data_IF_370982109912
#
_entry.id   IF_370982109912
#
_cell.length_a   1.000
_cell.length_b   1.000
_cell.length_c   1.000
_cell.angle_alpha   90.00
_cell.angle_beta   90.00
_cell.angle_gamma   90.00
#
_symmetry.space_group_name_H-M   'P 1'
#
loop_
_entity.id
_entity.type
_entity.pdbx_description
1 polymer ?
#
# COMPACT_ATOMS: atom_id res chain seq x y z
N UNK A 1 -34.29 48.11 -29.54
CA UNK A 1 -32.85 46.89 -30.15
C UNK A 1 -32.13 46.76 -28.29
N UNK A 2 -32.51 45.42 -28.47
CA UNK A 2 -31.93 44.75 -27.21
C UNK A 2 -30.89 44.93 -26.93
N UNK A 3 -30.23 45.03 -25.78
CA UNK A 3 -28.72 44.14 -25.07
C UNK A 3 -29.57 43.97 -23.96
N UNK A 4 -29.56 42.66 -23.34
CA UNK A 4 -29.69 41.43 -22.56
C UNK A 4 -29.18 41.59 -21.34
N UNK A 5 -28.62 41.91 -20.17
CA UNK A 5 -28.12 41.67 -18.50
C UNK A 5 -28.77 40.77 -18.27
N UNK A 6 -28.14 39.02 -18.70
CA UNK A 6 -28.55 37.97 -18.29
C UNK A 6 -28.19 38.20 -16.52
N UNK A 7 -28.96 38.08 -15.78
CA UNK A 7 -29.34 37.46 -14.45
C UNK A 7 -28.54 36.21 -13.93
N UNK A 8 -27.34 36.08 -13.50
CA UNK A 8 -26.73 35.03 -12.93
C UNK A 8 -28.03 34.91 -11.65
N UNK A 9 -28.68 34.28 -11.59
CA UNK A 9 -29.41 33.45 -9.95
C UNK A 9 -28.60 32.67 -9.36
N UNK A 10 -28.05 32.94 -7.90
CA UNK A 10 -27.49 32.30 -7.04
C UNK A 10 -28.47 31.37 -7.03
N UNK A 11 -28.19 29.77 -6.91
CA UNK A 11 -28.41 28.71 -6.81
C UNK A 11 -27.53 28.43 -5.15
N UNK A 12 -28.38 29.03 -4.41
CA UNK A 12 -28.28 28.52 -2.89
C UNK A 12 -29.00 27.50 -2.69
N UNK A 13 -28.19 25.89 -2.87
CA UNK A 13 -28.61 25.14 -3.04
C UNK A 13 -28.56 23.83 -1.46
N UNK A 14 -28.82 24.46 -0.55
CA UNK A 14 -28.95 23.98 0.88
C UNK A 14 -28.24 22.28 0.99
N UNK A 15 -26.81 22.72 1.66
CA UNK A 15 -25.92 21.57 1.55
C UNK A 15 -26.28 21.38 3.17
N UNK A 16 -27.58 20.59 3.68
CA UNK A 16 -27.56 19.82 4.74
C UNK A 16 -26.44 18.80 5.36
N UNK A 17 -25.98 19.20 5.92
CA UNK A 17 -24.84 18.42 6.93
C UNK A 17 -25.71 18.10 7.92
N UNK A 18 -25.79 16.43 8.20
CA UNK A 18 -26.99 16.05 8.71
C UNK A 18 -27.82 15.36 8.31
N UNK A 19 -27.34 14.21 7.37
CA UNK A 19 -27.99 12.96 7.04
C UNK A 19 -28.07 11.71 8.01
N UNK A 20 -29.85 11.93 8.82
CA UNK A 20 -30.02 11.24 10.09
C UNK A 20 -29.52 9.55 9.38
N UNK A 21 -28.93 8.99 10.47
CA UNK A 21 -28.83 7.76 9.88
C UNK A 21 -29.50 6.48 10.12
N UNK A 22 -30.07 6.08 8.90
CA UNK A 22 -31.20 5.38 8.84
C UNK A 22 -30.94 3.93 9.74
N UNK A 23 -32.04 3.65 10.61
CA UNK A 23 -32.47 2.39 11.13
C UNK A 23 -33.10 1.73 10.44
N UNK A 24 -32.89 0.30 10.16
CA UNK A 24 -33.32 -0.72 9.48
C UNK A 24 -33.52 -1.86 10.88
N UNK A 25 -34.69 -2.51 10.91
CA UNK A 25 -34.99 -3.68 11.34
C UNK A 25 -34.91 -4.82 10.78
N UNK A 26 -34.03 -5.56 11.40
CA UNK A 26 -33.06 -6.91 10.95
C UNK A 26 -34.34 -8.31 11.25
N UNK A 27 -34.61 -8.08 12.27
CA UNK A 27 -35.81 -9.22 12.97
C UNK A 27 -36.37 -8.17 14.22
N UNK A 28 -37.41 -8.58 14.90
CA UNK A 28 -37.90 -7.72 16.03
C UNK A 28 -36.80 -7.40 16.79
N UNK A 29 -36.04 -8.40 17.52
CA UNK A 29 -34.59 -8.05 18.60
C UNK A 29 -33.81 -6.78 17.87
N UNK A 30 -33.10 -6.91 16.59
CA UNK A 30 -32.41 -6.76 15.99
C UNK A 30 -32.76 -5.74 15.36
N UNK A 31 -32.06 -4.55 15.50
CA UNK A 31 -31.92 -2.86 14.33
C UNK A 31 -30.59 -2.66 14.30
N UNK A 32 -30.38 -2.53 13.01
CA UNK A 32 -29.14 -1.71 12.22
C UNK A 32 -28.79 -0.01 11.90
N UNK A 33 -28.39 0.44 12.77
CA UNK A 33 -27.73 2.17 12.55
C UNK A 33 -26.85 2.11 11.51
N UNK A 34 -27.15 2.37 10.48
CA UNK A 34 -26.65 2.53 9.44
C UNK A 34 -25.65 4.23 9.42
N UNK A 35 -24.57 4.23 9.22
CA UNK A 35 -23.24 5.14 9.13
C UNK A 35 -21.98 4.97 8.30
N UNK A 36 -20.97 5.39 8.30
CA UNK A 36 -19.87 5.12 8.07
C UNK A 36 -18.96 3.90 9.19
N UNK A 37 -19.53 3.50 10.33
CA UNK A 37 -20.07 2.27 10.69
C UNK A 37 -21.13 1.78 10.98
N UNK A 38 -21.24 0.64 10.78
CA UNK A 38 -22.68 0.01 11.35
C UNK A 38 -23.08 -0.16 12.60
N UNK A 39 -23.93 0.17 13.20
CA UNK A 39 -24.11 0.24 14.73
C UNK A 39 -25.65 -1.18 14.55
N UNK A 40 -25.18 -1.94 15.77
CA UNK A 40 -26.05 -3.06 15.80
C UNK A 40 -26.51 -3.53 17.05
N UNK A 41 -27.60 -3.10 17.06
CA UNK A 41 -28.72 -2.71 18.27
C UNK A 41 -29.64 -4.00 18.61
N UNK A 42 -28.91 -4.57 19.53
CA UNK A 42 -29.46 -6.04 20.21
C UNK A 42 -30.84 -5.40 21.39
N UNK A 43 -31.72 -5.61 21.01
CA UNK A 43 -32.65 -5.87 22.17
C UNK A 43 -32.82 -6.86 23.24
N UNK A 44 -32.94 -6.80 24.41
CA UNK A 44 -33.39 -7.77 25.83
C UNK A 44 -34.12 -7.37 26.54
N UNK A 45 -34.67 -8.69 27.23
CA UNK A 45 -35.38 -7.87 28.46
C UNK A 45 -34.98 -7.05 29.27
N UNK A 46 -34.85 -5.49 29.36
CA UNK A 46 -34.12 -4.56 30.53
C UNK A 46 -33.14 -3.94 30.14
N UNK A 47 -32.22 -4.52 28.72
CA UNK A 47 -31.11 -4.44 28.39
C UNK A 47 -30.70 -4.13 26.78
N UNK A 48 -30.24 -3.30 26.26
CA UNK A 48 -29.83 -3.20 24.58
C UNK A 48 -27.93 -3.85 24.95
N UNK A 49 -27.84 -4.36 23.93
CA UNK A 49 -26.33 -4.39 23.58
C UNK A 49 -26.03 -3.72 22.33
N UNK A 50 -25.37 -3.39 22.12
CA UNK A 50 -24.73 -2.97 20.62
C UNK A 50 -23.13 -3.70 20.41
N UNK A 51 -23.34 -4.08 19.08
CA UNK A 51 -21.78 -4.57 18.39
C UNK A 51 -21.40 -3.59 17.72
N UNK A 52 -20.02 -3.42 17.58
CA UNK A 52 -19.52 -2.10 16.81
C UNK A 52 -19.49 -0.79 17.62
N UNK A 53 -20.83 -0.16 18.17
CA UNK A 53 -21.17 0.88 18.47
C UNK A 53 -23.25 1.41 18.15
N UNK A 54 -22.66 2.80 18.05
CA UNK A 54 -23.65 3.68 17.54
C UNK A 54 -23.67 4.67 16.53
N UNK A 55 -23.65 4.76 15.40
CA UNK A 55 -22.83 6.15 14.62
C UNK A 55 -23.29 7.06 14.87
N UNK A 56 -24.63 7.30 15.63
CA UNK A 56 -25.67 8.93 15.82
C UNK A 56 -24.73 9.46 16.71
N UNK A 57 -24.77 10.88 16.29
CA UNK A 57 -24.67 11.90 17.15
C UNK A 57 -25.11 11.49 18.88
N UNK A 58 -26.41 11.36 19.20
CA UNK A 58 -26.34 10.89 19.91
C UNK A 58 -26.87 9.36 20.38
N UNK A 59 -26.18 8.80 20.67
CA UNK A 59 -26.02 7.04 20.95
C UNK A 59 -26.91 6.80 21.68
N UNK A 60 -28.02 5.44 21.37
CA UNK A 60 -28.64 5.26 22.23
C UNK A 60 -27.77 3.95 23.89
N UNK A 61 -28.57 4.22 25.29
CA UNK A 61 -28.11 3.24 26.02
C UNK A 61 -28.00 2.16 25.78
N UNK A 62 -27.02 1.47 26.44
CA UNK A 62 -26.22 0.39 25.77
C UNK A 62 -25.99 -0.15 27.33
N UNK A 63 -26.30 -1.62 27.82
CA UNK A 63 -25.71 -1.69 28.92
C UNK A 63 -23.89 -2.67 28.64
N UNK A 64 -23.64 -3.04 27.36
CA UNK A 64 -22.78 -3.87 26.65
C UNK A 64 -22.13 -3.06 25.44
N UNK A 65 -21.35 -2.75 24.91
CA UNK A 65 -20.73 -2.47 23.45
C UNK A 65 -19.53 -3.17 23.37
N UNK A 66 -19.67 -4.38 22.32
CA UNK A 66 -18.86 -5.48 21.90
C UNK A 66 -17.88 -4.94 20.60
N UNK A 67 -16.88 -4.72 20.57
CA UNK A 67 -15.50 -4.70 19.85
C UNK A 67 -15.40 -6.08 19.29
N UNK A 68 -15.04 -5.60 17.88
CA UNK A 68 -14.47 -6.87 17.24
C UNK A 68 -13.46 -6.68 17.12
N UNK A 69 -12.77 -5.51 16.88
CA UNK A 69 -10.90 -5.29 16.92
C UNK A 69 -11.13 -3.50 17.59
N UNK A 70 -9.84 -3.61 17.67
CA UNK A 70 -9.32 -2.51 17.89
C UNK A 70 -8.75 -1.01 16.84
N UNK A 71 -9.91 -1.21 15.33
CA UNK A 71 -9.54 -0.33 14.89
C UNK A 71 -10.31 0.99 15.24
N UNK A 72 -9.17 2.31 15.68
CA UNK A 72 -9.72 3.31 15.47
C UNK A 72 -10.98 3.97 14.37
N UNK A 73 -11.02 3.79 13.36
CA UNK A 73 -12.12 3.78 12.41
C UNK A 73 -13.13 3.01 13.13
N UNK A 74 -13.71 1.94 13.26
CA UNK A 74 -14.78 1.52 14.28
C UNK A 74 -14.48 2.24 15.78
N UNK A 75 -13.93 1.85 16.18
CA UNK A 75 -13.85 2.01 17.74
C UNK A 75 -14.75 3.15 18.36
N UNK A 76 -14.46 4.39 17.54
CA UNK A 76 -15.27 5.77 17.59
C UNK A 76 -16.68 5.46 17.70
N UNK A 77 -17.32 4.67 16.99
CA UNK A 77 -18.67 4.71 17.16
C UNK A 77 -19.41 3.78 18.16
N UNK A 78 -18.59 2.84 19.70
CA UNK A 78 -18.93 2.26 20.62
C UNK A 78 -18.56 3.57 21.77
N UNK A 79 -17.19 4.33 21.42
CA UNK A 79 -16.74 5.06 22.25
C UNK A 79 -18.17 5.99 23.19
N UNK A 80 -19.11 6.53 22.70
CA UNK A 80 -19.80 7.48 23.02
C UNK A 80 -20.58 6.51 23.92
N UNK A 81 -21.06 5.36 23.99
CA UNK A 81 -21.65 4.80 24.52
C UNK A 81 -21.14 4.12 26.29
N UNK A 82 -19.52 3.84 25.53
CA UNK A 82 -19.19 3.64 27.20
C UNK A 82 -18.47 4.94 28.08
N UNK A 83 -18.62 5.80 27.34
CA UNK A 83 -18.35 7.23 28.03
C UNK A 83 -20.11 7.49 29.33
N UNK A 84 -20.82 7.16 28.60
CA UNK A 84 -22.65 6.53 29.10
C UNK A 84 -22.56 5.84 30.14
N UNK A 85 -21.37 4.91 30.55
CA UNK A 85 -21.74 3.67 31.16
C UNK A 85 -21.64 2.10 30.83
N UNK A 86 -22.05 2.20 29.22
CA UNK A 86 -21.53 0.95 28.74
C UNK A 86 -20.61 0.22 29.15
N UNK A 87 -20.60 -1.42 29.50
CA UNK A 87 -19.20 -1.92 29.45
C UNK A 87 -18.58 -2.28 28.03
N UNK A 88 -17.30 -1.91 27.90
CA UNK A 88 -16.67 -2.08 26.70
C UNK A 88 -16.28 -3.60 26.75
N UNK A 89 -16.46 -4.34 25.49
CA UNK A 89 -15.79 -5.38 25.82
C UNK A 89 -15.33 -5.75 24.22
N UNK A 90 -14.20 -6.25 24.22
CA UNK A 90 -13.25 -6.39 23.41
C UNK A 90 -12.22 -8.02 23.29
N UNK A 91 -11.55 -8.09 21.77
CA UNK A 91 -10.57 -9.39 21.65
C UNK A 91 -9.44 -9.25 23.27
N UNK A 92 -9.64 -10.44 23.33
CA UNK A 92 -8.37 -10.49 24.91
C UNK A 92 -6.89 -10.48 23.94
N UNK A 93 -7.24 -11.39 22.62
CA UNK A 93 -5.49 -10.45 21.67
C UNK A 93 -5.04 -9.54 21.41
N UNK A 94 -6.18 -8.45 21.72
CA UNK A 94 -6.22 -7.05 21.41
C UNK A 94 -6.30 -6.07 22.13
N UNK A 95 -6.07 -6.44 23.42
CA UNK A 95 -6.68 -5.88 25.01
C UNK A 95 -5.21 -4.36 25.12
N UNK A 96 -4.04 -4.90 24.85
CA UNK A 96 -3.59 -3.77 24.83
C UNK A 96 -3.22 -2.78 23.46
N UNK A 97 -4.08 -2.93 23.27
CA UNK A 97 -4.39 -1.97 21.46
C UNK A 97 -5.34 -1.27 22.14
N UNK A 98 -6.07 -1.13 22.87
CA UNK A 98 -6.97 -0.73 23.91
C UNK A 98 -6.67 -0.10 25.28
N UNK A 99 -6.15 -0.72 25.37
CA UNK A 99 -5.82 -0.09 27.25
C UNK A 99 -4.37 0.14 26.75
N UNK A 100 -3.25 0.17 26.14
CA UNK A 100 -1.79 0.40 26.51
C UNK A 100 -1.33 1.26 24.95
N UNK A 101 -2.46 2.27 24.56
CA UNK A 101 -2.25 2.98 23.05
C UNK A 101 -1.33 3.79 23.20
N UNK A 102 -0.99 4.28 24.73
CA UNK A 102 0.26 5.41 24.94
C UNK A 102 1.17 4.91 24.32
N UNK A 103 1.78 3.43 24.77
CA UNK A 103 3.14 3.14 24.58
C UNK A 103 3.13 2.72 22.90
N UNK A 104 1.76 2.36 22.09
CA UNK A 104 2.22 2.43 20.83
C UNK A 104 2.88 4.04 20.30
N UNK A 105 1.94 4.76 20.72
CA UNK A 105 2.02 6.33 20.30
C UNK A 105 3.73 6.69 20.56
N UNK A 106 3.94 6.35 21.78
CA UNK A 106 5.43 6.84 22.36
C UNK A 106 6.73 6.09 21.46
N UNK A 107 6.37 5.01 21.07
CA UNK A 107 7.66 3.86 20.04
C UNK A 107 7.45 4.62 18.50
N UNK A 108 6.08 4.87 18.48
CA UNK A 108 5.32 5.31 17.26
C UNK A 108 6.78 6.44 16.28
N UNK A 109 6.72 7.73 17.72
CA UNK A 109 7.51 8.89 17.42
C UNK A 109 9.08 8.88 16.33
N UNK A 110 10.08 7.65 17.03
CA UNK A 110 10.75 7.23 16.65
C UNK A 110 11.30 6.74 15.93
N UNK A 111 10.06 5.03 15.87
CA UNK A 111 10.02 3.85 15.17
C UNK A 111 9.58 4.21 13.83
N UNK A 112 8.64 5.17 13.10
CA UNK A 112 8.36 5.33 12.12
C UNK A 112 9.35 5.55 11.24
N UNK A 113 10.58 6.28 11.54
CA UNK A 113 11.49 6.29 10.36
C UNK A 113 12.26 4.77 10.35
N UNK A 114 12.23 3.87 10.93
CA UNK A 114 12.95 2.77 10.31
C UNK A 114 11.56 1.26 10.75
N UNK A 115 10.31 1.56 10.70
CA UNK A 115 9.21 0.83 10.59
C UNK A 115 8.91 -0.48 9.75
N UNK A 116 10.03 -1.20 9.67
CA UNK A 116 10.20 -2.13 9.24
C UNK A 116 8.87 -3.97 9.13
N UNK A 117 8.29 -3.28 10.61
CA UNK A 117 7.44 -4.66 10.72
C UNK A 117 5.65 -3.81 10.18
N UNK A 118 6.10 -2.53 9.73
CA UNK A 118 5.02 -2.15 8.73
C UNK A 118 3.66 -1.87 9.48
N UNK A 119 3.42 -1.44 10.71
CA UNK A 119 2.09 -1.07 12.00
C UNK A 119 1.56 -0.60 10.83
N UNK A 120 0.29 -0.61 10.89
CA UNK A 120 -0.91 0.40 10.81
C UNK A 120 -0.87 1.25 12.06
N UNK A 121 -1.20 2.98 11.54
CA UNK A 121 -1.33 3.54 12.47
C UNK A 121 -2.88 3.60 13.07
N UNK A 122 -3.81 2.59 12.31
CA UNK A 122 -4.96 3.20 12.74
C UNK A 122 -5.63 2.63 14.26
N UNK A 123 -4.75 2.89 15.25
CA UNK A 123 -4.86 2.33 16.87
C UNK A 123 -5.57 3.48 17.07
N UNK A 124 -6.11 3.01 18.09
CA UNK A 124 -6.64 4.49 19.09
C UNK A 124 -6.23 5.41 19.50
N UNK A 125 -6.67 6.20 19.37
CA UNK A 125 -5.84 8.16 20.13
C UNK A 125 -5.53 8.10 21.50
N UNK A 126 -6.20 7.92 22.05
CA UNK A 126 -6.99 7.75 23.98
C UNK A 126 -7.13 6.29 24.23
N UNK A 127 -6.52 5.89 25.40
CA UNK A 127 -6.78 4.59 25.75
C UNK A 127 -8.26 4.24 25.79
N UNK A 128 -9.06 3.09 25.85
CA UNK A 128 -10.68 2.96 26.40
C UNK A 128 -10.21 1.80 28.03
N UNK A 129 -10.73 1.86 29.00
CA UNK A 129 -11.09 0.83 29.61
C UNK A 129 -12.41 0.12 29.21
N UNK A 130 -11.40 -1.06 29.24
CA UNK A 130 -12.33 -2.36 29.15
C UNK A 130 -13.05 -3.37 30.14
N UNK A 131 -13.89 -3.17 30.68
CA UNK A 131 -14.95 -4.62 31.32
C UNK A 131 -15.25 -6.05 31.18
N UNK A 132 -14.63 -6.31 29.73
CA UNK A 132 -14.56 -7.70 29.81
C UNK A 132 -13.63 -7.93 28.43
N UNK A 133 -12.92 -9.13 28.22
CA UNK A 133 -12.14 -9.48 26.90
C UNK A 133 -12.96 -10.58 26.39
N UNK A 134 -12.91 -11.07 25.13
CA UNK A 134 -13.18 -12.49 24.73
C UNK A 134 -12.42 -12.98 23.46
N UNK A 135 -12.49 -14.06 23.20
CA UNK A 135 -11.60 -15.71 22.83
C UNK A 135 -12.58 -16.04 22.09
N UNK A 136 -12.38 -16.87 20.55
CA UNK A 136 -12.84 -17.71 20.36
C UNK A 136 -13.81 -19.04 21.19
N UNK A 137 -14.85 -19.34 20.87
CA UNK A 137 -15.73 -20.00 21.81
C UNK A 137 -16.24 -19.96 23.30
N UNK A 138 -16.08 -18.13 23.19
CA UNK A 138 -16.85 -17.71 24.76
C UNK A 138 -18.02 -17.25 24.12
N UNK A 139 -18.93 -17.47 25.19
CA UNK A 139 -20.28 -16.79 25.32
C UNK A 139 -20.13 -15.34 25.85
N UNK A 140 -20.98 -14.55 25.12
CA UNK A 140 -21.47 -13.15 26.21
C UNK A 140 -22.96 -12.74 25.47
N UNK A 141 -23.76 -12.96 26.64
CA UNK A 141 -25.20 -12.37 26.90
C UNK A 141 -26.05 -12.93 25.76
N UNK A 142 -25.75 -14.69 25.37
CA UNK A 142 -26.21 -15.12 24.29
C UNK A 142 -25.33 -15.41 23.27
N UNK A 143 -24.68 -14.16 22.62
CA UNK A 143 -23.74 -14.39 21.50
C UNK A 143 -22.44 -15.09 21.49
N UNK A 144 -22.58 -15.82 20.44
CA UNK A 144 -21.07 -16.73 20.29
C UNK A 144 -19.90 -15.86 19.90
N UNK A 145 -19.22 -16.05 20.13
CA UNK A 145 -17.63 -15.69 19.85
C UNK A 145 -16.97 -16.58 18.70
N UNK A 146 -16.34 -15.97 17.84
CA UNK A 146 -15.29 -16.56 16.88
C UNK A 146 -14.27 -16.20 16.55
N UNK A 147 -13.40 -16.37 16.65
CA UNK A 147 -11.85 -15.81 16.29
C UNK A 147 -11.98 -16.01 14.70
N UNK A 148 -11.67 -14.62 14.24
CA UNK A 148 -12.01 -14.04 12.76
C UNK A 148 -10.68 -13.03 12.70
N UNK A 149 -9.18 -13.88 12.59
CA UNK A 149 -8.01 -13.23 12.51
C UNK A 149 -7.82 -12.69 10.77
N UNK A 150 -7.58 -12.06 10.50
CA UNK A 150 -7.25 -10.99 9.14
C UNK A 150 -6.93 -9.96 9.13
N UNK A 151 -8.17 -9.00 9.09
CA UNK A 151 -7.86 -7.32 9.05
C UNK A 151 -7.46 -7.21 9.85
N UNK A 152 -7.30 -7.40 11.08
CA UNK A 152 -6.55 -7.48 12.44
C UNK A 152 -6.35 -8.37 12.42
N UNK A 153 -4.69 -8.96 13.41
CA UNK A 153 -4.31 -10.04 14.20
C UNK A 153 -5.13 -10.61 15.05
N UNK A 154 -5.66 -10.57 15.94
CA UNK A 154 -6.57 -10.45 16.99
C UNK A 154 -8.12 -10.65 16.75
N UNK A 155 -8.94 -9.90 16.03
CA UNK A 155 -9.92 -9.72 15.23
C UNK A 155 -10.74 -10.78 15.83
N UNK A 156 -12.00 -10.82 15.97
CA UNK A 156 -13.10 -12.04 16.35
C UNK A 156 -14.54 -11.74 15.63
N UNK A 157 -15.42 -12.40 15.31
CA UNK A 157 -16.95 -12.20 14.95
C UNK A 157 -17.85 -12.84 16.05
N UNK A 158 -18.72 -12.10 16.10
CA UNK A 158 -20.09 -12.20 16.92
C UNK A 158 -20.89 -12.57 16.18
N UNK A 159 -21.63 -13.86 16.61
CA UNK A 159 -22.28 -14.76 16.33
C UNK A 159 -23.95 -14.99 16.84
N UNK A 160 -24.86 -14.55 15.96
CA UNK A 160 -25.98 -14.13 16.87
C UNK A 160 -27.11 -15.04 15.94
N UNK A 161 -27.75 -16.17 16.90
CA UNK A 161 -29.04 -17.26 16.52
C UNK A 161 -30.16 -16.49 17.46
N UNK A 162 -30.89 -15.75 16.45
CA UNK A 162 -32.29 -15.62 17.33
C UNK A 162 -33.74 -15.35 16.22
N UNK A 163 -34.25 -15.90 16.71
CA UNK A 163 -35.86 -15.65 15.71
C UNK A 163 -35.67 -16.49 14.26
N UNK A 164 -35.01 -17.71 14.50
CA UNK A 164 -34.94 -18.69 13.72
C UNK A 164 -34.14 -18.09 12.52
N UNK A 165 -33.06 -16.76 12.84
CA UNK A 165 -32.01 -16.32 11.65
C UNK A 165 -30.49 -16.47 12.43
N UNK A 166 -29.82 -16.76 11.70
CA UNK A 166 -28.39 -16.69 11.89
C UNK A 166 -27.67 -15.52 11.34
N UNK A 167 -27.18 -14.58 12.03
CA UNK A 167 -26.51 -13.34 12.11
C UNK A 167 -24.85 -13.14 12.19
N UNK A 168 -24.29 -13.13 11.64
CA UNK A 168 -22.83 -12.77 12.47
C UNK A 168 -22.09 -11.33 11.59
N UNK A 169 -21.91 -10.64 13.02
CA UNK A 169 -21.37 -9.69 12.97
C UNK A 169 -19.85 -9.24 12.38
N UNK A 170 -19.01 -9.26 11.17
CA UNK A 170 -18.20 -9.81 11.31
C UNK A 170 -16.80 -8.87 10.97
N UNK A 171 -17.13 -7.72 11.52
CA UNK A 171 -16.04 -6.94 11.68
C UNK A 171 -15.85 -6.21 10.46
N UNK A 172 -14.43 -5.96 9.63
CA UNK A 172 -13.89 -5.45 8.91
C UNK A 172 -13.36 -6.98 7.89
N UNK A 173 -13.85 -8.18 8.33
CA UNK A 173 -13.54 -9.08 7.51
C UNK A 173 -13.71 -9.18 6.10
N UNK A 174 -14.96 -8.33 5.81
CA UNK A 174 -15.11 -7.97 4.25
C UNK A 174 -15.88 -7.09 4.18
N UNK A 175 -16.33 -6.06 3.49
CA UNK A 175 -16.95 -4.94 3.30
C UNK A 175 -18.18 -5.47 2.43
N UNK A 176 -18.18 -5.92 1.73
CA UNK A 176 -19.45 -6.12 0.73
C UNK A 176 -19.38 -6.42 -0.73
N UNK A 177 -20.38 -6.87 -1.44
CA UNK A 177 -19.80 -6.84 -2.43
C UNK A 177 -18.69 -8.34 -3.41
N UNK A 178 -18.24 -8.74 -2.28
CA UNK A 178 -17.25 -9.72 -2.38
C UNK A 178 -15.38 -8.37 -2.26
N UNK A 179 -15.56 -7.90 -1.39
CA UNK A 179 -14.29 -6.76 -1.36
C UNK A 179 -14.18 -6.81 0.00
N UNK A 180 -12.64 -6.28 0.26
CA UNK A 180 -12.47 -5.50 1.50
C UNK A 180 -12.00 -4.19 1.17
N UNK A 181 -11.57 -3.55 2.41
CA UNK A 181 -11.89 -1.87 2.91
C UNK A 181 -10.43 -1.78 2.03
N UNK A 182 -9.16 -1.97 2.27
CA UNK A 182 -8.00 -1.95 1.85
C UNK A 182 -7.39 -3.06 1.99
N UNK A 183 -6.25 -3.25 1.18
CA UNK A 183 -5.40 -4.51 0.97
C UNK A 183 -4.14 -3.78 1.85
N UNK A 184 -3.39 -2.72 2.47
CA UNK A 184 -2.29 -2.20 3.15
C UNK A 184 -3.11 -2.64 4.71
N UNK A 185 -3.70 -2.84 5.21
CA UNK A 185 -4.42 -3.61 6.61
C UNK A 185 -4.19 -4.68 6.62
N UNK A 186 -3.71 -5.74 5.97
CA UNK A 186 -3.54 -7.22 5.75
C UNK A 186 -1.84 -7.53 5.80
N UNK A 187 -1.15 -6.72 5.45
CA UNK A 187 0.32 -6.63 5.29
C UNK A 187 0.82 -7.28 6.68
N UNK A 188 1.64 -8.00 6.63
CA UNK A 188 2.42 -8.35 7.90
C UNK A 188 3.67 -9.49 7.74
N UNK A 189 4.36 -9.57 8.66
CA UNK A 189 5.42 -10.47 8.84
C UNK A 189 5.23 -11.98 8.38
N UNK A 190 6.17 -12.64 8.45
CA UNK A 190 5.64 -14.22 8.04
C UNK A 190 7.32 -14.77 8.62
N UNK A 191 6.77 -14.98 10.29
CA UNK A 191 8.40 -15.29 10.85
C UNK A 191 8.80 -16.50 10.54
N UNK A 192 7.77 -17.50 9.96
CA UNK A 192 7.95 -18.99 9.81
C UNK A 192 8.99 -18.64 8.40
N UNK A 193 8.72 -17.99 7.40
CA UNK A 193 9.67 -17.77 6.40
C UNK A 193 10.81 -16.62 6.23
N UNK A 194 10.88 -16.05 7.49
CA UNK A 194 11.81 -15.26 7.56
C UNK A 194 11.27 -14.14 6.81
N UNK A 195 10.39 -13.26 6.66
CA UNK A 195 10.09 -12.86 5.83
C UNK A 195 9.25 -11.07 6.82
N UNK A 196 9.45 -10.52 6.91
CA UNK A 196 9.25 -9.11 8.05
C UNK A 196 8.19 -8.30 7.07
N UNK A 197 7.27 -7.72 8.18
CA UNK A 197 6.04 -6.96 7.39
C UNK A 197 5.94 -5.88 6.62
N UNK A 198 7.87 -5.25 6.16
CA UNK A 198 7.93 -4.86 5.20
C UNK A 198 7.18 -5.04 3.42
N UNK A 199 8.38 -6.74 3.64
CA UNK A 199 7.93 -7.41 2.42
C UNK A 199 7.22 -8.43 2.36
N UNK A 200 6.30 -9.05 3.64
CA UNK A 200 5.19 -9.83 3.45
C UNK A 200 3.89 -9.30 3.02
N UNK A 201 3.82 -8.82 2.04
CA UNK A 201 2.64 -8.11 1.12
C UNK A 201 1.01 -8.97 1.34
N UNK A 202 0.40 -8.42 1.79
CA UNK A 202 -0.57 -8.83 2.40
C UNK A 202 -0.72 -10.31 3.12
N UNK A 203 0.09 -10.81 4.16
CA UNK A 203 0.69 -11.43 4.55
C UNK A 203 -0.37 -12.29 5.07
N UNK A 204 -1.54 -11.44 5.61
CA UNK A 204 -2.79 -11.23 6.70
C UNK A 204 -3.76 -12.42 5.53
N UNK A 205 -3.75 -12.15 4.31
CA UNK A 205 -4.85 -12.78 3.35
C UNK A 205 -5.02 -13.87 3.54
N UNK A 206 -3.91 -15.15 3.74
CA UNK A 206 -4.50 -16.21 4.02
C UNK A 206 -5.41 -16.84 4.96
N UNK A 207 -4.96 -15.74 6.47
CA UNK A 207 -5.87 -15.74 7.36
C UNK A 207 -7.15 -15.31 7.07
N UNK A 208 -7.60 -13.86 6.61
CA UNK A 208 -8.56 -13.60 5.87
C UNK A 208 -9.19 -14.61 5.44
N UNK A 209 -9.21 -15.57 4.14
CA UNK A 209 -9.50 -16.63 3.35
C UNK A 209 -9.94 -17.87 4.64
N UNK A 210 -9.05 -17.75 5.39
CA UNK A 210 -9.45 -18.89 6.65
C UNK A 210 -10.64 -18.48 7.48
N UNK A 211 -10.53 -17.59 7.86
CA UNK A 211 -12.06 -16.85 8.34
C UNK A 211 -12.54 -16.74 7.75
N UNK A 212 -12.99 -16.37 6.48
CA UNK A 212 -14.36 -16.49 5.62
C UNK A 212 -14.70 -18.23 5.76
N UNK A 213 -13.92 -18.99 4.88
CA UNK A 213 -13.94 -20.21 5.16
C UNK A 213 -14.63 -20.67 6.75
N UNK A 214 -14.45 -20.33 7.49
CA UNK A 214 -15.39 -20.65 9.36
C UNK A 214 -16.80 -19.91 9.51
N UNK A 215 -16.69 -18.54 8.82
CA UNK A 215 -17.97 -18.11 8.83
C UNK A 215 -18.81 -18.40 7.77
N UNK A 216 -18.52 -18.87 6.46
CA UNK A 216 -19.63 -19.61 5.52
C UNK A 216 -20.28 -20.91 6.06
N UNK A 217 -19.18 -21.89 7.06
CA UNK A 217 -19.30 -22.97 7.56
C UNK A 217 -20.22 -23.09 8.55
N UNK A 218 -20.20 -21.92 9.26
CA UNK A 218 -21.41 -21.67 10.30
C UNK A 218 -23.13 -21.15 9.87
N UNK A 219 -22.93 -21.16 8.59
CA UNK A 219 -24.14 -21.08 7.66
C UNK A 219 -25.29 -19.37 8.08
N UNK A 220 -24.53 -18.36 7.90
CA UNK A 220 -24.99 -17.21 8.37
C UNK A 220 -26.02 -17.27 7.19
N UNK A 221 -27.21 -16.50 7.21
CA UNK A 221 -28.42 -15.83 6.57
C UNK A 221 -28.04 -14.54 6.30
N UNK A 222 -27.17 -13.76 7.11
CA UNK A 222 -26.77 -12.95 6.74
C UNK A 222 -25.49 -11.95 7.90
N UNK A 223 -24.75 -11.33 6.80
CA UNK A 223 -23.55 -10.65 7.69
C UNK A 223 -23.82 -9.06 7.81
N UNK A 224 -23.25 -8.41 8.24
CA UNK A 224 -23.72 -7.52 9.26
C UNK A 224 -21.82 -6.89 9.63
N UNK A 225 -21.73 -6.26 8.32
CA UNK A 225 -19.77 -5.98 8.58
C UNK A 225 -19.75 -4.83 9.34
N UNK A 226 -18.60 -4.36 9.91
CA UNK A 226 -18.31 -2.75 10.65
C UNK A 226 -18.83 -1.42 9.80
N UNK A 227 -18.46 -2.09 8.38
CA UNK A 227 -18.37 -1.40 7.78
C UNK A 227 -18.95 -1.62 6.28
N UNK A 228 -19.58 -0.97 5.14
CA UNK A 228 -20.05 -1.28 4.07
C UNK A 228 -21.56 -1.49 4.23
N UNK A 229 -22.24 -2.41 2.86
CA UNK A 229 -23.14 -2.48 3.22
C UNK A 229 -23.78 -4.01 4.37
N UNK A 230 -24.95 -3.85 4.15
CA UNK A 230 -25.52 -5.61 4.59
C UNK A 230 -25.39 -6.69 3.92
N UNK A 231 -24.67 -8.01 3.87
CA UNK A 231 -24.90 -8.63 2.97
C UNK A 231 -26.00 -10.06 3.53
N UNK A 232 -26.54 -10.15 2.42
CA UNK A 232 -28.09 -11.00 2.51
C UNK A 232 -27.60 -12.14 2.14
N UNK A 233 -26.70 -11.94 1.25
CA UNK A 233 -26.36 -13.80 0.51
C UNK A 233 -24.77 -13.93 0.53
N UNK A 234 -24.36 -14.44 2.16
CA UNK A 234 -23.27 -14.88 2.85
C UNK A 234 -22.11 -15.68 1.92
N UNK A 235 -22.99 -16.68 1.31
CA UNK A 235 -22.17 -17.60 0.74
C UNK A 235 -21.53 -16.87 -0.52
N UNK A 236 -22.32 -16.26 -1.61
CA UNK A 236 -22.32 -15.82 -2.75
C UNK A 236 -20.86 -14.47 -2.47
N UNK A 237 -20.75 -14.14 -1.86
CA UNK A 237 -19.89 -12.74 -1.36
C UNK A 237 -18.88 -13.35 -0.82
N UNK A 238 -18.68 -14.48 0.05
CA UNK A 238 -17.24 -14.38 0.53
C UNK A 238 -16.78 -15.46 -0.38
N UNK A 239 -17.72 -16.26 -1.74
CA UNK A 239 -16.73 -16.74 -2.61
C UNK A 239 -16.11 -16.56 -3.26
N UNK A 240 -17.00 -14.90 -3.98
CA UNK A 240 -16.88 -13.95 -4.55
C UNK A 240 -15.36 -13.23 -4.08
N UNK A 241 -15.76 -12.90 -2.94
CA UNK A 241 -14.13 -12.49 -1.90
C UNK A 241 -12.87 -13.25 -2.19
N UNK A 242 -13.40 -14.67 -2.24
CA UNK A 242 -12.09 -15.49 -2.28
C UNK A 242 -11.20 -15.56 -3.64
N UNK A 243 -12.29 -15.90 -4.32
CA UNK A 243 -11.70 -15.79 -5.75
C UNK A 243 -10.96 -14.46 -6.23
N UNK A 244 -11.59 -13.75 -5.60
CA UNK A 244 -10.80 -12.40 -6.02
C UNK A 244 -9.22 -12.05 -5.35
N UNK A 245 -9.17 -12.47 -3.78
CA UNK A 245 -8.28 -12.39 -3.32
C UNK A 245 -6.97 -13.55 -3.86
N UNK A 246 -7.48 -14.75 -4.42
CA UNK A 246 -7.00 -15.66 -5.00
C UNK A 246 -5.91 -15.35 -6.34
N UNK A 247 -7.14 -14.15 -6.76
CA UNK A 247 -6.36 -13.72 -8.19
C UNK A 247 -5.86 -12.23 -7.98
N UNK A 248 -5.47 -11.60 -7.48
CA UNK A 248 -4.59 -10.68 -7.03
C UNK A 248 -3.40 -11.58 -6.40
N UNK A 249 -3.69 -12.48 -5.80
CA UNK A 249 -1.78 -13.43 -5.29
C UNK A 249 -1.58 -14.08 -6.24
N UNK A 250 -2.27 -14.47 -7.28
CA UNK A 250 -1.99 -15.36 -8.41
C UNK A 250 -0.69 -14.31 -9.24
N UNK A 251 -1.40 -13.07 -9.22
CA UNK A 251 -0.90 -11.84 -10.42
C UNK A 251 0.26 -11.33 -9.92
N UNK A 252 0.06 -11.10 -8.91
CA UNK A 252 1.20 -10.51 -7.43
C UNK A 252 2.36 -11.93 -7.81
N UNK A 253 2.62 -12.63 -7.65
CA UNK A 253 3.44 -14.07 -7.74
C UNK A 253 3.65 -14.26 -9.31
N UNK A 254 3.40 -13.75 -10.19
CA UNK A 254 3.46 -13.86 -11.68
C UNK A 254 4.89 -12.91 -11.59
N UNK A 255 4.62 -12.02 -11.14
CA UNK A 255 5.57 -10.82 -11.54
C UNK A 255 6.53 -10.12 -10.25
N UNK A 256 6.24 -10.76 -9.27
CA UNK A 256 7.05 -10.47 -8.03
C UNK A 256 8.62 -10.55 -8.14
N UNK A 257 9.09 -9.54 -7.89
CA UNK A 257 10.46 -9.04 -7.97
C UNK A 257 11.18 -9.74 -6.58
N UNK A 258 10.42 -10.06 -5.82
CA UNK A 258 10.81 -10.70 -4.60
C UNK A 258 12.10 -11.88 -4.85
N UNK A 259 11.04 -12.44 -5.95
CA UNK A 259 11.67 -13.73 -6.75
C UNK A 259 13.17 -13.95 -6.82
N UNK A 260 13.61 -12.49 -7.43
CA UNK A 260 14.87 -12.34 -8.05
C UNK A 260 16.00 -12.49 -6.18
N UNK A 261 15.54 -11.73 -5.08
CA UNK A 261 16.91 -11.88 -4.17
C UNK A 261 16.22 -13.31 -2.95
N UNK A 262 14.94 -13.56 -3.11
CA UNK A 262 14.24 -14.15 -1.89
C UNK A 262 14.25 -16.22 -2.74
N UNK A 263 14.44 -16.47 -4.26
CA UNK A 263 14.62 -17.83 -4.85
C UNK A 263 13.28 -18.27 -4.49
N UNK A 264 13.07 -19.42 -5.68
CA UNK A 264 11.45 -20.13 -5.67
C UNK A 264 11.36 -20.86 -4.99
N UNK A 265 11.80 -21.52 -4.36
CA UNK A 265 11.12 -22.17 -3.01
C UNK A 265 10.54 -21.04 -1.60
N UNK A 266 11.18 -20.28 -1.39
CA UNK A 266 10.18 -18.88 -0.92
C UNK A 266 8.91 -18.35 -1.13
N UNK A 267 9.32 -18.47 -2.44
CA UNK A 267 8.31 -17.53 -2.87
C UNK A 267 7.02 -18.43 -3.52
N UNK A 268 7.38 -19.76 -3.73
CA UNK A 268 6.63 -20.93 -3.65
C UNK A 268 5.41 -21.14 -2.23
N UNK A 269 6.48 -21.11 -0.99
CA UNK A 269 6.06 -21.32 0.04
C UNK A 269 4.96 -20.21 0.40
N UNK A 270 5.09 -18.99 0.25
CA UNK A 270 4.05 -17.55 -0.12
C UNK A 270 3.36 -17.75 -0.36
N UNK A 271 3.46 -18.64 -1.93
CA UNK A 271 2.54 -18.22 -2.75
C UNK A 271 0.81 -19.27 -1.95
N UNK A 272 1.41 -20.77 -1.81
CA UNK A 272 1.28 -21.44 -0.97
C UNK A 272 0.10 -21.18 0.01
N UNK A 273 0.51 -20.25 0.78
CA UNK A 273 -0.36 -19.82 1.52
C UNK A 273 -1.99 -19.73 1.43
N UNK A 274 -1.64 -18.75 0.36
CA UNK A 274 -3.00 -18.01 -0.50
C UNK A 274 -3.80 -18.60 -1.29
N UNK A 275 -2.83 -19.29 -2.64
CA UNK A 275 -3.24 -20.05 -3.83
C UNK A 275 -3.70 -21.72 -3.43
N UNK A 276 -3.15 -21.78 -2.51
CA UNK A 276 -3.10 -23.44 -2.50
C UNK A 276 -2.47 -24.49 -3.32
N UNK A 277 -2.73 -25.17 -3.71
CA UNK A 277 -2.03 -25.95 -5.22
C UNK A 277 -2.29 -25.45 -6.13
N UNK A 278 -2.76 -24.12 -6.32
CA UNK A 278 -2.63 -23.62 -7.75
C UNK A 278 -1.32 -22.96 -8.47
N UNK A 279 -0.31 -24.07 -9.48
CA UNK A 279 0.51 -23.01 -9.46
C UNK A 279 1.07 -21.38 -10.20
N UNK A 280 1.58 -21.10 -10.18
CA UNK A 280 1.94 -19.49 -9.78
C UNK A 280 2.91 -19.78 -11.22
N UNK A 281 2.10 -19.03 -12.75
CA UNK A 281 2.83 -18.78 -13.79
C UNK A 281 3.33 -17.45 -14.00
N UNK A 282 4.77 -17.71 -13.80
CA UNK A 282 5.85 -16.56 -13.89
C UNK A 282 6.17 -15.79 -15.26
N UNK A 283 6.54 -14.69 -14.77
CA UNK A 283 7.26 -13.78 -15.89
C UNK A 283 8.72 -14.49 -16.04
N UNK A 284 9.13 -14.62 -17.08
CA UNK A 284 10.26 -15.11 -17.55
C UNK A 284 11.75 -14.01 -16.29
N UNK A 285 12.37 -14.32 -15.99
CA UNK A 285 13.53 -13.62 -15.00
C UNK A 285 14.23 -12.98 -16.36
N UNK A 286 14.64 -11.49 -16.15
CA UNK A 286 15.17 -10.77 -16.91
C UNK A 286 16.61 -11.10 -17.16
N UNK A 287 17.23 -11.13 -18.68
CA UNK A 287 18.76 -11.75 -18.70
C UNK A 287 19.47 -10.74 -17.78
N UNK A 288 20.14 -11.34 -16.78
CA UNK A 288 21.33 -10.66 -15.84
C UNK A 288 22.74 -11.13 -16.05
N UNK A 289 23.62 -10.48 -15.27
CA UNK A 289 24.88 -10.97 -15.28
C UNK A 289 25.11 -12.17 -14.04
N UNK A 290 25.10 -12.99 -13.99
CA UNK A 290 24.98 -13.92 -13.22
C UNK A 290 26.16 -14.59 -12.42
N UNK A 291 27.45 -14.31 -12.75
CA UNK A 291 28.64 -14.65 -12.43
C UNK A 291 29.20 -13.77 -11.88
N UNK A 292 29.62 -12.54 -12.50
CA UNK A 292 30.57 -11.69 -12.04
C UNK A 292 30.25 -10.04 -12.53
N UNK A 293 30.07 -8.75 -11.57
CA UNK A 293 30.08 -8.28 -12.14
C UNK A 293 30.99 -7.60 -12.80
N UNK A 294 31.27 -6.31 -13.95
CA UNK A 294 32.47 -5.79 -14.18
C UNK A 294 33.01 -5.31 -12.68
N UNK A 295 34.62 -5.23 -13.53
CA UNK A 295 35.40 -4.85 -11.98
C UNK A 295 35.30 -3.41 -11.26
N UNK A 296 34.88 -2.83 -12.37
CA UNK A 296 34.39 -1.34 -12.48
C UNK A 296 32.95 -0.46 -11.24
N UNK A 297 32.44 -1.75 -11.31
CA UNK A 297 30.47 -2.15 -10.42
C UNK A 297 31.34 -3.13 -9.70
N UNK A 298 31.57 -2.02 -8.04
CA UNK A 298 31.28 -2.55 -6.61
C UNK A 298 30.15 -3.13 -5.82
N UNK A 299 29.65 -3.95 -5.85
CA UNK A 299 28.73 -4.10 -4.77
C UNK A 299 28.50 -4.25 -3.60
N UNK A 300 27.79 -3.11 -2.77
CA UNK A 300 28.14 -2.84 -1.45
C UNK A 300 26.88 -3.24 -0.82
N UNK A 301 26.49 -4.67 -0.03
CA UNK A 301 25.08 -4.43 0.33
C UNK A 301 23.92 -4.05 -0.52
N UNK A 302 23.00 -3.25 -0.27
CA UNK A 302 22.05 -2.42 -1.39
C UNK A 302 22.52 -1.72 -2.05
N UNK A 303 23.77 -0.67 -1.97
CA UNK A 303 24.55 0.38 -3.16
C UNK A 303 25.48 -0.23 -3.85
N UNK A 304 25.47 0.41 -4.71
CA UNK A 304 26.81 0.32 -5.94
C UNK A 304 28.19 1.25 -6.02
N UNK A 305 29.26 0.67 -6.27
CA UNK A 305 29.76 2.39 -6.65
C UNK A 305 30.72 2.00 -7.95
N UNK A 306 30.68 3.00 -8.82
CA UNK A 306 30.91 2.64 -9.97
C UNK A 306 32.23 3.45 -10.41
N UNK A 307 33.34 3.06 -10.76
CA UNK A 307 34.56 3.07 -10.95
C UNK A 307 35.27 3.64 -12.42
N UNK A 308 35.80 4.64 -12.41
CA UNK A 308 36.00 5.27 -13.92
C UNK A 308 37.66 4.81 -13.48
N UNK A 309 38.07 4.56 -15.00
CA UNK A 309 39.56 3.81 -15.18
C UNK A 309 40.88 5.41 -14.85
N UNK A 310 40.51 6.31 -14.62
CA UNK A 310 40.83 7.42 -13.59
C UNK A 310 40.60 7.28 -12.23
N UNK A 311 40.29 6.40 -12.06
CA UNK A 311 39.69 6.37 -9.83
C UNK A 311 38.66 7.03 -9.60
N UNK A 312 38.07 7.92 -10.57
CA UNK A 312 37.21 8.85 -10.18
C UNK A 312 35.87 7.82 -9.78
N UNK A 313 35.18 8.00 -8.59
CA UNK A 313 33.87 7.51 -8.76
C UNK A 313 32.77 7.77 -8.41
N UNK A 314 31.43 6.95 -8.41
CA UNK A 314 30.31 7.24 -8.15
C UNK A 314 29.15 6.87 -7.39
N UNK A 315 28.82 7.10 -6.37
CA UNK A 315 28.40 5.90 -5.31
C UNK A 315 26.83 6.03 -5.82
N UNK A 316 25.93 4.72 -5.93
CA UNK A 316 24.70 5.19 -5.63
C UNK A 316 23.65 4.11 -4.40
N UNK A 317 23.15 5.35 -3.74
CA UNK A 317 22.53 5.06 -2.28
C UNK A 317 23.66 4.79 -1.29
N UNK A 318 23.63 5.14 -0.01
CA UNK A 318 24.03 5.21 0.72
C UNK A 318 23.70 5.51 2.28
N UNK A 319 23.01 4.08 2.88
CA UNK A 319 22.23 4.67 3.72
C UNK A 319 22.86 3.93 5.44
N UNK A 320 24.01 3.30 5.23
CA UNK A 320 24.56 2.20 6.65
C UNK A 320 25.84 2.24 6.23
N UNK A 321 26.51 1.96 7.85
CA UNK A 321 27.99 2.00 7.42
C UNK A 321 28.86 1.20 6.79
N UNK A 322 28.04 0.38 6.56
CA UNK A 322 29.17 -0.64 5.87
C UNK A 322 29.65 0.05 4.74
N UNK A 323 28.67 0.46 3.68
CA UNK A 323 28.79 1.10 2.96
C UNK A 323 29.81 2.35 2.93
N UNK A 324 29.61 2.91 3.83
CA UNK A 324 30.99 3.88 4.33
C UNK A 324 32.76 3.46 4.75
N UNK A 325 32.04 2.39 5.28
CA UNK A 325 33.88 2.00 5.53
C UNK A 325 34.40 1.01 4.19
N UNK A 326 33.50 1.11 3.26
CA UNK A 326 34.15 0.30 2.15
C UNK A 326 34.61 1.14 1.37
N UNK A 327 33.70 2.49 1.22
CA UNK A 327 34.45 3.62 -0.04
C UNK A 327 36.11 4.03 0.91
N UNK A 328 36.03 3.99 2.37
CA UNK A 328 37.06 4.71 2.93
C UNK A 328 38.01 3.75 2.63
N UNK A 329 37.97 2.27 2.87
CA UNK A 329 38.81 1.31 2.44
C UNK A 329 39.38 1.16 1.01
N UNK A 330 38.57 1.58 -0.29
CA UNK A 330 38.84 1.20 -1.57
C UNK A 330 39.29 2.46 -1.69
N UNK A 331 39.61 3.90 -0.96
CA UNK A 331 39.96 5.01 -1.23
C UNK A 331 41.62 4.68 -0.81
N UNK A 332 41.92 4.36 0.89
CA UNK A 332 43.10 3.90 1.09
C UNK A 332 44.01 2.75 0.78
N UNK A 333 43.32 1.69 -0.30
CA UNK A 333 43.80 0.80 -0.86
C UNK A 333 44.36 1.63 -2.00
N UNK A 334 43.67 2.87 -3.05
CA UNK A 334 44.08 3.74 -3.96
C UNK A 334 43.43 3.04 -5.21
N UNK A 335 42.50 2.22 -4.62
CA UNK A 335 41.34 1.42 -5.81
C UNK A 335 40.09 2.60 -6.41
N UNK A 336 40.58 3.51 -5.73
CA UNK A 336 39.46 5.14 -5.76
C UNK A 336 40.55 6.18 -5.70
N UNK A 337 40.37 7.19 -6.21
CA UNK A 337 41.27 8.40 -5.95
C UNK A 337 40.56 9.56 -5.17
N UNK A 338 39.11 9.69 -5.81
CA UNK A 338 37.41 10.46 -5.29
C UNK A 338 36.68 9.74 -5.24
N UNK A 339 35.81 10.52 -4.56
CA UNK A 339 34.38 10.11 -4.86
C UNK A 339 33.25 11.27 -5.44
N UNK A 340 32.78 11.48 -6.69
CA UNK A 340 32.28 12.88 -7.44
C UNK A 340 30.91 12.78 -7.26
N UNK A 341 30.12 11.89 -6.57
CA UNK A 341 29.51 12.00 -6.39
C UNK A 341 28.34 10.68 -5.74
N UNK A 342 27.17 11.00 -5.27
CA UNK A 342 26.20 10.23 -4.53
C UNK A 342 25.05 10.30 -5.11
N UNK A 343 24.62 9.22 -6.04
CA UNK A 343 23.28 9.44 -6.80
C UNK A 343 22.54 8.49 -5.58
N UNK A 344 21.37 9.23 -4.96
CA UNK A 344 19.72 8.42 -4.81
C UNK A 344 19.12 8.49 -5.20
N UNK A 345 18.46 7.27 -5.33
CA UNK A 345 17.92 6.15 -6.19
C UNK A 345 16.00 7.09 -6.48
N UNK A 346 16.23 6.55 -4.51
CA UNK A 346 14.76 6.81 -4.00
C UNK A 346 14.89 6.88 -2.58
N UNK A 347 13.92 7.65 -1.66
CA UNK A 347 13.77 8.33 -0.74
C UNK A 347 13.31 6.86 0.55
N UNK A 348 14.64 6.39 1.12
CA UNK A 348 14.49 5.00 2.37
C UNK A 348 15.26 5.14 2.98
N UNK A 349 15.30 4.90 4.30
CA UNK A 349 16.25 4.62 5.28
C UNK A 349 17.69 4.27 4.61
N UNK A 350 18.10 2.86 4.50
CA UNK A 350 19.11 2.06 3.90
C UNK A 350 19.59 2.63 2.36
N UNK A 351 18.90 3.93 2.06
CA UNK A 351 19.65 4.50 0.93
C UNK A 351 20.08 5.38 1.14
N UNK A 352 19.85 6.25 2.24
CA UNK A 352 19.61 7.75 2.52
C UNK A 352 20.30 8.50 3.62
N UNK A 353 20.09 7.53 4.59
CA UNK A 353 20.54 8.00 5.84
C UNK A 353 21.78 8.21 6.46
N UNK A 354 23.09 7.34 5.39
CA UNK A 354 24.42 7.95 5.60
C UNK A 354 24.56 8.98 4.26
N UNK A 355 24.24 9.20 3.52
CA UNK A 355 24.33 10.02 2.32
C UNK A 355 24.64 11.22 2.54
N UNK A 356 24.08 12.25 3.11
CA UNK A 356 24.88 13.43 3.80
C UNK A 356 26.21 13.17 4.53
N UNK A 357 25.79 12.96 5.15
CA UNK A 357 27.42 12.51 6.15
C UNK A 357 28.51 12.21 5.10
N UNK A 358 28.40 11.11 4.33
CA UNK A 358 29.19 10.92 3.66
C UNK A 358 29.50 11.75 2.27
N UNK A 359 28.88 12.73 1.83
CA UNK A 359 29.01 13.72 0.98
C UNK A 359 29.74 14.02 1.69
N UNK A 360 29.67 14.91 2.60
CA UNK A 360 30.64 16.10 3.33
C UNK A 360 31.48 15.35 3.82
N UNK A 361 31.93 14.20 3.97
CA UNK A 361 33.17 14.04 4.13
C UNK A 361 33.85 13.48 3.45
N UNK A 362 33.68 13.31 2.38
CA UNK A 362 34.01 12.98 0.87
C UNK A 362 34.50 14.05 -0.06
N UNK A 363 33.20 15.42 0.58
CA UNK A 363 33.68 16.41 -0.35
C UNK A 363 32.61 16.18 -1.65
N UNK A 364 31.69 14.90 -1.50
CA UNK A 364 31.48 14.47 -2.77
C UNK A 364 30.01 15.13 -2.82
N UNK A 365 29.34 15.31 -4.36
CA UNK A 365 27.52 16.28 -4.76
C UNK A 365 26.51 14.61 -4.26
N UNK A 366 25.67 15.34 -3.37
CA UNK A 366 24.43 14.31 -3.64
C UNK A 366 23.62 14.59 -4.93
N UNK A 367 23.45 13.60 -5.52
CA UNK A 367 22.36 13.93 -6.50
C UNK A 367 21.11 13.05 -6.40
N UNK A 368 19.85 13.75 -7.06
CA UNK A 368 18.79 12.73 -7.23
C UNK A 368 18.04 13.85 -8.22
N UNK A 369 16.99 12.34 -8.45
CA UNK A 369 16.14 13.20 -9.35
C UNK A 369 15.08 14.56 -8.86
N UNK A 370 14.23 15.21 -9.00
CA UNK A 370 14.21 16.56 -8.47
C UNK A 370 12.77 16.14 -7.84
N UNK A 371 11.65 15.02 -7.93
CA UNK A 371 10.99 14.78 -7.36
C UNK A 371 11.73 13.91 -5.99
N UNK A 372 12.56 13.24 -5.58
CA UNK A 372 13.51 12.65 -4.64
C UNK A 372 13.95 13.75 -3.87
N UNK A 373 14.52 15.02 -4.40
CA UNK A 373 15.29 15.98 -3.70
C UNK A 373 14.25 16.94 -3.00
N UNK A 374 13.15 17.15 -3.64
CA UNK A 374 11.99 17.59 -2.57
C UNK A 374 11.65 17.24 -1.41
N UNK A 375 11.48 15.63 -0.94
CA UNK A 375 10.93 14.99 -0.02
C UNK A 375 12.37 14.80 0.99
N UNK A 376 13.26 14.92 0.20
CA UNK A 376 14.70 14.56 1.22
C UNK A 376 15.01 15.95 1.61
N UNK A 377 14.66 17.45 1.44
CA UNK A 377 15.03 18.45 1.66
C UNK A 377 14.27 18.93 2.55
N UNK A 378 12.91 18.17 2.62
CA UNK A 378 11.82 18.80 4.13
C UNK A 378 11.09 17.19 4.21
N UNK A 379 12.50 16.54 5.17
CA UNK A 379 11.99 15.57 5.86
C UNK A 379 10.05 15.28 6.31
N UNK A 380 10.16 16.61 7.36
CA UNK A 380 8.64 16.76 8.01
C UNK A 380 7.51 16.50 7.17
N UNK A 381 6.88 15.99 6.00
CA UNK A 381 6.60 16.04 5.33
C UNK A 381 6.00 15.05 5.16
N UNK A 382 6.87 13.66 5.16
CA UNK A 382 6.60 12.39 4.68
C UNK A 382 7.71 11.72 6.03
N UNK A 383 6.20 11.06 6.87
CA UNK A 383 6.89 9.89 8.02
C UNK A 383 7.50 9.01 7.82
N UNK A 384 8.32 8.81 6.23
CA UNK A 384 8.80 7.76 6.16
C UNK A 384 10.36 7.53 5.64
N UNK A 385 11.40 7.29 6.81
CA UNK A 385 12.73 7.24 6.45
C UNK A 385 14.07 7.82 6.41
N UNK A 386 14.24 8.90 7.03
CA UNK A 386 15.58 9.01 7.20
C UNK A 386 15.55 10.60 8.19
N UNK A 387 16.46 10.09 9.13
CA UNK A 387 16.75 11.05 10.51
C UNK A 387 17.24 12.86 9.91
N UNK A 388 18.53 12.83 9.04
CA UNK A 388 18.70 14.09 8.71
C UNK A 388 18.77 14.23 7.39
N UNK A 389 18.11 15.59 6.83
CA UNK A 389 17.68 16.03 5.77
C UNK A 389 19.04 16.25 4.63
N UNK A 390 19.19 15.49 3.33
CA UNK A 390 19.90 15.59 2.41
C UNK A 390 20.08 16.72 1.50
N UNK A 391 21.20 17.07 1.58
CA UNK A 391 21.43 18.75 0.50
C UNK A 391 21.91 18.22 -0.86
N UNK A 392 20.99 18.55 -1.43
CA UNK A 392 21.18 18.26 -3.19
C UNK A 392 21.39 19.25 -3.93
N UNK A 393 22.93 18.80 -5.28
CA UNK A 393 23.17 19.66 -5.59
C UNK A 393 22.47 19.98 -7.18
N UNK A 394 21.37 20.85 -7.17
CA UNK A 394 20.45 20.69 -8.28
C UNK A 394 20.06 19.50 -8.47
N UNK A 395 18.26 19.28 -9.10
CA UNK A 395 18.04 18.17 -9.02
C UNK A 395 17.98 17.72 -10.51
N UNK A 396 18.52 17.18 -10.96
CA UNK A 396 18.01 16.89 -12.99
C UNK A 396 16.92 16.73 -13.03
N UNK A 397 16.32 17.54 -14.29
CA UNK A 397 14.78 17.25 -14.63
C UNK A 397 14.63 16.19 -15.60
N UNK A 398 13.73 15.11 -14.90
CA UNK A 398 13.53 14.08 -15.54
C UNK A 398 12.49 14.82 -16.65
N UNK A 399 12.55 14.91 -17.79
CA UNK A 399 12.16 15.07 -18.70
C UNK A 399 12.33 13.58 -19.63
N UNK A 400 11.31 12.86 -19.71
CA UNK A 400 11.30 11.80 -20.33
C UNK A 400 10.52 12.30 -21.89
N UNK A 401 11.59 11.68 -23.32
CA UNK A 401 11.81 12.00 -24.70
C UNK A 401 9.86 11.96 -24.95
N UNK A 402 9.76 12.92 -24.94
CA UNK A 402 8.32 13.15 -25.72
C UNK A 402 8.61 12.62 -27.50
N UNK A 403 8.44 11.39 -27.96
CA UNK A 403 8.32 10.36 -28.99
C UNK A 403 8.63 11.98 -30.48
N UNK A 404 9.47 12.30 -30.95
CA UNK A 404 9.16 12.57 -32.22
C UNK A 404 10.63 11.89 -33.33
N UNK A 405 10.13 11.37 -33.96
CA UNK A 405 11.09 10.34 -34.96
C UNK A 405 12.40 11.56 -35.38
N UNK A 406 13.35 10.95 -35.74
CA UNK A 406 14.30 11.57 -35.83
C UNK A 406 15.46 12.39 -34.60
N UNK A 407 16.72 11.16 -34.51
CA UNK A 407 18.03 11.87 -33.42
C UNK A 407 18.33 12.87 -34.10
N UNK A 408 18.73 14.01 -33.98
CA UNK A 408 19.66 14.52 -34.51
C UNK A 408 20.83 14.66 -33.40
N UNK A 409 21.84 13.98 -33.33
CA UNK A 409 22.58 13.82 -32.22
C UNK A 409 23.81 15.07 -32.10
N UNK A 410 23.27 15.99 -31.93
CA UNK A 410 24.35 17.12 -31.34
C UNK A 410 23.91 18.00 -30.23
N UNK A 411 22.70 17.40 -29.50
CA UNK A 411 22.56 18.06 -27.64
C UNK A 411 22.84 17.38 -26.80
N UNK A 412 23.80 16.34 -26.64
CA UNK A 412 24.71 16.11 -25.86
C UNK A 412 25.97 16.85 -25.56
N UNK A 413 26.51 18.05 -25.76
CA UNK A 413 28.09 18.24 -25.96
C UNK A 413 28.47 19.42 -24.68
N UNK A 414 26.86 19.37 -23.64
CA UNK A 414 27.48 20.07 -22.43
C UNK A 414 27.54 19.08 -21.44
N UNK A 415 28.83 18.38 -21.04
CA UNK A 415 28.95 18.29 -19.61
C UNK A 415 30.27 17.48 -19.87
N UNK A 416 30.72 17.17 -21.44
CA UNK A 416 32.13 16.90 -20.99
C UNK A 416 32.96 17.90 -22.34
N UNK A 417 34.44 17.43 -22.43
CA UNK A 417 34.65 18.08 -23.55
C UNK A 417 35.83 17.19 -24.01
N UNK A 418 34.99 16.70 -24.92
CA UNK A 418 35.91 15.40 -25.93
C UNK A 418 35.45 15.76 -27.64
N UNK A 419 35.98 16.17 -28.07
CA UNK A 419 35.82 16.60 -29.86
C UNK A 419 36.11 15.41 -30.43
N UNK A 420 35.27 15.06 -31.09
CA UNK A 420 35.29 13.85 -32.10
C UNK A 420 35.42 14.45 -33.65
N UNK A 421 36.38 14.76 -34.06
CA UNK A 421 36.69 15.17 -35.71
C UNK A 421 35.98 13.47 -36.19
N UNK A 422 35.02 13.36 -37.36
CA UNK A 422 34.62 12.23 -38.16
C UNK A 422 33.92 12.79 -39.25
N UNK A 423 33.91 13.29 -40.64
CA UNK A 423 33.25 13.64 -41.51
C UNK A 423 32.44 11.78 -42.45
N UNK A 424 30.90 12.25 -42.14
CA UNK A 424 30.65 11.70 -42.99
C UNK A 424 29.58 12.28 -43.91
N UNK A 425 29.61 11.48 -45.84
CA UNK A 425 29.34 12.18 -46.27
C UNK A 425 28.19 11.89 -46.26
N UNK A 426 26.44 12.52 -46.92
CA UNK A 426 25.12 12.35 -47.06
C UNK A 426 24.85 12.27 -48.71
N UNK A 427 24.45 11.20 -49.47
CA UNK A 427 23.96 11.12 -50.19
C UNK A 427 21.91 10.91 -49.68
N UNK A 428 21.38 11.67 -50.89
CA UNK A 428 19.91 11.93 -50.83
C UNK A 428 19.33 10.65 -51.88
N UNK A 429 17.97 10.52 -51.23
CA UNK A 429 17.57 9.52 -51.82
C UNK A 429 15.62 9.54 -51.29
N UNK A 430 14.60 10.35 -51.96
CA UNK A 430 13.25 10.29 -51.97
C UNK A 430 12.05 10.39 -51.23
N UNK A 431 11.30 10.99 -51.74
CA UNK A 431 9.77 11.70 -51.11
C UNK A 431 8.89 10.26 -51.00
N UNK A 432 7.47 10.18 -50.41
CA UNK A 432 6.39 10.38 -50.52
C UNK A 432 5.53 11.05 -49.37
N UNK A 433 4.98 11.74 -49.16
CA UNK A 433 3.83 12.53 -48.56
C UNK A 433 2.22 12.03 -48.19
N UNK A 434 2.02 11.60 -47.31
CA UNK A 434 0.52 11.29 -47.12
C UNK A 434 0.00 12.32 -45.85
N UNK A 435 -0.53 12.68 -46.25
CA UNK A 435 -1.66 13.52 -45.22
C UNK A 435 -2.19 12.97 -44.37
N UNK A 436 -2.49 13.23 -43.22
CA UNK A 436 -3.72 12.76 -42.33
C UNK A 436 -4.18 14.17 -41.65
N UNK A 437 -5.31 14.43 -42.13
CA UNK A 437 -5.59 15.75 -41.49
C UNK A 437 -6.50 14.91 -39.74
N UNK A 438 -5.95 15.53 -38.78
CA UNK A 438 -7.03 15.14 -38.16
C UNK A 438 -7.12 16.79 -37.01
N UNK A 439 -8.81 16.34 -36.76
CA UNK A 439 -9.53 17.41 -36.06
C UNK A 439 -9.21 17.54 -34.55
N UNK A 440 -8.88 18.84 -34.47
CA UNK A 440 -8.66 19.15 -33.25
C UNK A 440 -9.41 19.56 -32.31
N UNK A 441 -10.26 19.06 -31.27
CA UNK A 441 -11.19 19.42 -30.49
C UNK A 441 -9.92 20.03 -28.94
N UNK A 442 -10.11 21.41 -28.64
CA UNK A 442 -9.56 21.35 -27.33
C UNK A 442 -10.66 21.28 -26.15
N UNK A 443 -10.35 20.34 -25.25
CA UNK A 443 -10.65 20.18 -24.14
C UNK A 443 -9.49 21.22 -22.86
N UNK A 444 -10.45 21.56 -21.88
CA UNK A 444 -9.43 22.35 -21.07
C UNK A 444 -8.39 21.03 -20.06
N UNK A 445 -7.46 21.31 -19.62
CA UNK A 445 -6.60 21.22 -18.64
C UNK A 445 -6.91 20.45 -17.69
N UNK A 446 -6.92 19.01 -17.08
CA UNK A 446 -6.43 19.00 -15.26
C UNK A 446 -5.68 17.45 -15.36
N UNK A 447 -4.78 17.65 -14.60
CA UNK A 447 -3.58 16.69 -13.95
C UNK A 447 -4.05 15.15 -14.27
N UNK A 448 -2.65 14.40 -15.00
CA UNK A 448 -2.30 13.67 -14.58
C UNK A 448 -1.39 13.10 -13.85
N UNK A 449 -1.62 12.34 -12.81
CA UNK A 449 -0.47 11.61 -11.80
C UNK A 449 0.15 10.38 -12.14
N UNK A 450 1.07 10.41 -12.58
CA UNK A 450 1.34 9.54 -13.25
C UNK A 450 2.67 8.12 -12.46
N UNK A 451 1.55 7.06 -12.16
CA UNK A 451 2.11 5.83 -11.36
C UNK A 451 3.04 5.19 -12.55
N UNK A 452 4.46 5.08 -12.17
CA UNK A 452 5.47 4.62 -13.13
C UNK A 452 4.85 3.13 -11.99
N UNK A 453 4.59 2.25 -13.34
CA UNK A 453 4.52 1.20 -13.65
C UNK A 453 5.15 0.57 -14.94
N UNK A 454 5.47 -0.89 -15.06
CA UNK A 454 6.39 -1.26 -15.71
C UNK A 454 5.64 -1.57 -16.72
N UNK A 455 5.56 -1.38 -17.52
CA UNK A 455 4.67 -1.57 -18.55
C UNK A 455 5.61 -2.75 -19.85
N UNK A 456 5.21 -4.09 -19.38
CA UNK A 456 5.59 -4.83 -19.87
C UNK A 456 4.60 -5.12 -21.59
N UNK A 457 5.13 -5.25 -22.20
CA UNK A 457 4.70 -5.21 -23.86
C UNK A 457 3.35 -6.79 -23.80
N UNK A 458 2.33 -6.70 -23.09
CA UNK A 458 1.31 -7.57 -23.17
C UNK A 458 -0.30 -6.85 -23.81
N UNK A 459 0.08 -5.41 -23.60
CA UNK A 459 -1.16 -4.93 -23.89
C UNK A 459 -1.58 -4.37 -25.28
N UNK A 460 -1.11 -5.43 -26.51
CA UNK A 460 -1.19 -5.35 -27.56
C UNK A 460 -2.11 -6.08 -28.35
N UNK A 461 -2.65 -7.32 -27.81
CA UNK A 461 -2.90 -8.69 -28.77
C UNK A 461 -4.39 -8.47 -28.56
N UNK A 462 -5.52 -7.66 -27.93
CA UNK A 462 -7.06 -6.92 -28.64
C UNK A 462 -7.48 -6.34 -29.40
N UNK A 463 -6.04 -5.42 -30.25
CA UNK A 463 -6.96 -5.27 -31.42
C UNK A 463 -6.24 -5.25 -32.99
N UNK A 464 -6.28 -6.85 -32.79
CA UNK A 464 -6.36 -7.24 -34.55
C UNK A 464 -4.73 -6.66 -35.80
N UNK A 465 -3.43 -6.60 -35.05
CA UNK A 465 -2.58 -5.71 -35.98
C UNK A 465 -1.74 -7.15 -35.70
N UNK A 466 -1.43 -7.51 -36.61
CA UNK A 466 -0.90 -8.28 -37.06
C UNK A 466 0.88 -7.98 -37.48
N UNK A 467 1.90 -7.95 -36.96
CA UNK A 467 3.20 -7.27 -37.27
C UNK A 467 3.53 -8.74 -37.70
N UNK A 468 4.20 -8.97 -38.75
CA UNK A 468 4.70 -9.79 -39.50
C UNK A 468 6.43 -9.29 -39.19
N UNK A 469 7.12 -10.33 -38.85
CA UNK A 469 8.77 -10.09 -38.43
C UNK A 469 9.47 -11.16 -39.54
N UNK A 470 9.82 -9.91 -40.62
CA UNK A 470 10.57 -10.02 -41.63
C UNK A 470 12.37 -10.49 -41.30
N UNK A 471 12.61 -11.57 -41.18
CA UNK A 471 14.36 -11.84 -40.39
C UNK A 471 15.12 -11.53 -41.49
N UNK A 472 15.96 -10.65 -41.45
CA UNK A 472 17.06 -10.36 -41.95
C UNK A 472 18.36 -10.58 -41.16
N UNK A 473 19.66 -11.62 -42.19
CA UNK A 473 20.39 -12.18 -41.68
C UNK A 473 21.26 -10.94 -41.27
N UNK A 474 22.32 -10.75 -40.47
CA UNK A 474 23.70 -10.20 -41.25
C UNK A 474 24.32 -10.12 -39.30
#
# INVERSE_FOLDING_TARGET
MRITLGTVAAAFSENRLGGASAIEQITPSIAVVHGPVNGVLIARPGATLAVYGDPRDVPAVAKMVLFTHHRRDVVWAGRGMVRQGAMAVAPEAEKDLFTGVAGFWNQYQTARFHDYANQSSRILAEPMALGRTVRGGDTVEGLQVMDTPGYTRGAVSYLIETEGRRIACTGDLIYGGGRILDLFSLQDALPELKENGYHGYAARAADVVASLRKIVAWQPDMLIPARGPLIPKPAEAIDTLIRRIESVFASHFAIDAMRWTRGDDKIHAMAARVLANRPVEWMPMAERIITQLPDWIIAITNSRLLVSRTGASFLVDCGNQQVVEEVRRLKLDGRIKQLDGIYITHYHDDHTDLAQATADEFHARSISAARCATFSSTPRLIGCLASPPTRFAAGIPCRMPRGRNGMNLSSLTHIFPVRPSITAVCSSGMTAARRFSFWVIPLPLREWTIIACSIGTSCLRERGISIACAKSAI
#
